data_IF_157252915329
#
_entry.id   IF_157252915329
#
_cell.length_a   1.000
_cell.length_b   1.000
_cell.length_c   1.000
_cell.angle_alpha   90.00
_cell.angle_beta   90.00
_cell.angle_gamma   90.00
#
_symmetry.space_group_name_H-M   'P 1'
#
loop_
_entity.id
_entity.type
_entity.pdbx_description
1 polymer ?
#
# COMPACT_ATOMS: atom_id res chain seq x y z
N UNK A 1 -5.09 -40.15 3.95
CA UNK A 1 -3.83 -39.50 3.68
C UNK A 1 -4.21 -38.40 2.35
N UNK A 2 -4.90 -37.35 3.21
CA UNK A 2 -4.90 -36.00 2.30
C UNK A 2 -3.92 -35.49 2.81
N UNK A 3 -2.68 -34.69 1.72
CA UNK A 3 -1.79 -34.12 1.65
C UNK A 3 -2.25 -32.73 1.48
N UNK A 4 -2.32 -32.38 2.77
CA UNK A 4 -3.00 -30.92 3.50
C UNK A 4 -1.45 -29.76 2.63
N UNK A 5 -1.49 -29.50 1.43
CA UNK A 5 -0.33 -28.71 0.80
C UNK A 5 -0.01 -27.55 1.88
N UNK A 6 1.22 -27.71 2.84
CA UNK A 6 2.10 -26.81 3.72
C UNK A 6 1.49 -25.37 2.45
N UNK A 7 0.76 -24.36 2.96
CA UNK A 7 0.70 -23.17 2.20
C UNK A 7 1.60 -22.02 3.83
N UNK A 8 2.90 -21.82 2.29
CA UNK A 8 3.60 -20.75 3.20
C UNK A 8 2.92 -19.39 4.00
N UNK A 9 3.39 -19.33 5.56
CA UNK A 9 2.57 -18.27 6.25
C UNK A 9 2.57 -17.28 5.49
N UNK A 10 3.46 -16.55 4.48
CA UNK A 10 2.75 -15.28 3.95
C UNK A 10 2.42 -14.95 2.33
N UNK A 11 1.58 -16.46 2.14
CA UNK A 11 1.01 -16.71 0.96
C UNK A 11 -0.40 -15.77 0.65
N UNK A 12 -0.19 -15.02 -0.39
CA UNK A 12 -1.43 -14.40 -0.91
C UNK A 12 -2.68 -15.43 -1.77
N UNK A 13 -4.01 -15.49 -2.17
CA UNK A 13 -4.61 -16.09 -2.70
C UNK A 13 -6.00 -15.17 -3.00
N UNK A 14 -6.08 -15.89 -4.32
CA UNK A 14 -7.16 -14.97 -5.00
C UNK A 14 -8.76 -15.54 -4.18
N UNK A 15 -9.36 -15.22 -4.33
CA UNK A 15 -10.86 -15.32 -3.28
C UNK A 15 -11.82 -16.53 -4.23
N UNK A 16 -11.87 -17.99 -4.12
CA UNK A 16 -11.81 -18.58 -3.23
C UNK A 16 -10.85 -19.45 -2.82
N UNK A 17 -9.50 -18.88 -3.41
CA UNK A 17 -8.60 -19.64 -2.60
C UNK A 17 -7.04 -20.29 -3.31
N UNK A 18 -7.01 -19.43 -4.52
CA UNK A 18 -5.80 -20.03 -5.28
C UNK A 18 -4.64 -19.22 -4.67
N UNK A 19 -3.49 -19.95 -4.68
CA UNK A 19 -2.15 -18.95 -4.48
C UNK A 19 -1.71 -18.47 -5.62
N UNK A 20 -1.53 -17.19 -5.50
CA UNK A 20 -0.72 -16.51 -6.53
C UNK A 20 0.82 -16.65 -6.22
N UNK A 21 1.49 -16.79 -7.78
CA UNK A 21 2.70 -16.24 -7.98
C UNK A 21 3.64 -14.58 -7.48
N UNK A 22 4.61 -14.84 -8.19
CA UNK A 22 5.41 -13.49 -7.94
C UNK A 22 5.04 -12.86 -9.11
N UNK A 23 4.57 -13.20 -10.37
CA UNK A 23 4.45 -12.34 -11.52
C UNK A 23 3.09 -12.37 -11.76
N UNK A 24 2.11 -12.60 -10.90
CA UNK A 24 0.79 -12.24 -10.99
C UNK A 24 0.17 -11.46 -9.92
N UNK A 25 1.23 -11.45 -8.80
CA UNK A 25 1.36 -10.46 -7.14
C UNK A 25 1.60 -9.34 -8.71
N UNK A 26 2.34 -8.99 -9.24
CA UNK A 26 3.31 -8.07 -10.03
C UNK A 26 2.09 -7.58 -10.97
N UNK A 27 1.15 -8.00 -11.59
CA UNK A 27 -0.09 -7.69 -12.64
C UNK A 27 -1.03 -6.91 -11.46
N UNK A 28 -1.13 -7.57 -10.27
CA UNK A 28 -2.54 -7.18 -9.40
C UNK A 28 -1.93 -5.39 -8.82
N UNK A 29 -0.09 -5.56 -8.84
CA UNK A 29 0.27 -4.26 -7.80
C UNK A 29 0.10 -3.63 -9.28
N UNK A 30 0.53 -3.50 -10.76
CA UNK A 30 0.25 -2.64 -10.87
C UNK A 30 -1.11 -2.33 -11.61
N UNK A 31 -2.50 -3.16 -11.44
CA UNK A 31 -3.53 -2.48 -11.88
C UNK A 31 -3.90 -1.61 -10.76
N UNK A 32 -3.52 -1.85 -9.01
CA UNK A 32 -3.64 -1.29 -8.16
C UNK A 32 -2.82 0.38 -8.48
N UNK A 33 -1.52 0.35 -8.92
CA UNK A 33 -0.94 1.31 -9.09
C UNK A 33 -1.65 2.32 -10.48
N UNK A 34 -2.35 1.32 -11.85
CA UNK A 34 -3.05 2.13 -12.58
C UNK A 34 -4.49 2.90 -12.07
N UNK A 35 -5.55 2.04 -11.10
CA UNK A 35 -6.09 2.77 -10.71
C UNK A 35 -5.75 3.95 -9.53
N UNK A 36 -4.74 3.80 -8.93
CA UNK A 36 -4.39 4.86 -7.88
C UNK A 36 -3.71 6.00 -8.47
N UNK A 37 -3.03 6.09 -9.66
CA UNK A 37 -2.85 6.93 -10.67
C UNK A 37 -4.18 8.11 -11.46
N UNK A 38 -5.03 6.95 -11.98
CA UNK A 38 -6.41 7.77 -12.49
C UNK A 38 -7.33 7.92 -11.10
N UNK A 39 -7.18 7.55 -10.02
CA UNK A 39 -7.55 8.75 -8.73
C UNK A 39 -6.66 9.83 -8.42
N UNK A 40 -5.32 9.64 -8.57
CA UNK A 40 -4.79 11.18 -8.41
C UNK A 40 -5.05 12.20 -9.26
N UNK A 41 -5.04 11.68 -10.57
CA UNK A 41 -5.48 12.79 -11.90
C UNK A 41 -6.67 12.90 -11.79
N UNK A 42 -7.28 12.28 -10.93
CA UNK A 42 -8.83 12.90 -11.39
C UNK A 42 -9.15 13.78 -9.91
N UNK A 43 -7.97 13.86 -9.25
CA UNK A 43 -8.05 14.90 -7.71
C UNK A 43 -6.72 15.46 -7.99
N UNK A 44 -5.80 15.64 -8.75
CA UNK A 44 -5.02 16.44 -8.63
C UNK A 44 -3.70 16.82 -7.64
N UNK A 45 -3.69 15.32 -7.10
CA UNK A 45 -3.02 15.22 -6.18
C UNK A 45 -1.84 14.30 -7.16
N UNK A 46 -0.60 14.59 -6.22
CA UNK A 46 0.58 14.38 -7.24
C UNK A 46 1.43 13.43 -6.08
N UNK A 47 1.76 12.35 -6.59
CA UNK A 47 2.83 10.91 -5.72
C UNK A 47 4.14 10.77 -6.67
N UNK A 48 4.94 10.04 -6.10
CA UNK A 48 6.04 9.83 -7.03
C UNK A 48 6.47 7.93 -6.42
N UNK A 49 7.28 7.64 -7.30
CA UNK A 49 7.41 5.76 -6.88
C UNK A 49 8.89 6.32 -6.22
N UNK A 50 9.13 5.55 -5.35
CA UNK A 50 10.01 5.28 -4.21
C UNK A 50 11.04 3.94 -4.41
N UNK A 51 11.98 4.15 -3.48
CA UNK A 51 12.98 3.08 -3.31
C UNK A 51 13.17 1.79 -3.75
N UNK A 52 12.63 0.87 -3.76
CA UNK A 52 12.97 -0.77 -4.87
C UNK A 52 12.41 -0.21 -6.21
N UNK A 53 11.34 0.14 -6.23
CA UNK A 53 10.09 0.49 -7.29
C UNK A 53 11.03 1.38 -8.35
N UNK A 54 11.16 2.77 -8.28
CA UNK A 54 12.24 3.83 -8.52
C UNK A 54 13.34 3.33 -9.15
N UNK A 55 14.26 2.30 -8.43
CA UNK A 55 15.21 1.56 -8.56
C UNK A 55 14.96 0.13 -9.89
N UNK A 56 14.10 -0.25 -9.46
CA UNK A 56 13.42 -1.45 -10.64
C UNK A 56 12.99 -0.17 -11.78
N UNK A 57 12.43 0.46 -12.04
CA UNK A 57 11.39 0.67 -13.26
C UNK A 57 13.26 1.46 -14.11
N UNK A 58 14.52 2.35 -13.11
CA UNK A 58 14.98 2.63 -14.09
C UNK A 58 16.14 1.59 -14.69
N UNK A 59 16.97 0.49 -13.92
CA UNK A 59 17.51 -0.69 -14.32
C UNK A 59 16.90 -1.21 -15.03
N UNK A 60 15.97 -2.11 -14.46
CA UNK A 60 15.49 -3.34 -15.08
C UNK A 60 14.29 -3.23 -15.76
N UNK A 61 14.13 -1.92 -16.17
CA UNK A 61 12.41 -1.33 -17.40
C UNK A 61 10.99 -2.19 -16.28
N UNK A 62 10.91 -2.22 -15.55
CA UNK A 62 10.29 -2.50 -14.87
C UNK A 62 10.10 -3.16 -13.06
N UNK A 63 9.75 -4.18 -12.62
CA UNK A 63 9.87 -4.81 -10.98
C UNK A 63 11.50 -4.88 -10.82
N UNK A 64 12.36 -5.26 -9.66
CA UNK A 64 13.76 -6.15 -9.46
C UNK A 64 12.99 -7.36 -9.56
N UNK A 65 13.58 -8.24 -10.58
CA UNK A 65 13.11 -9.41 -10.75
C UNK A 65 12.79 -10.22 -9.21
N UNK A 66 13.06 -10.12 -8.50
CA UNK A 66 12.63 -10.49 -6.93
C UNK A 66 12.00 -10.01 -5.99
N UNK A 67 11.27 -8.35 -6.20
CA UNK A 67 10.59 -7.29 -5.18
C UNK A 67 8.92 -7.74 -5.56
N UNK A 68 8.53 -7.88 -4.78
CA UNK A 68 7.33 -8.37 -4.56
C UNK A 68 6.10 -7.28 -3.76
N UNK A 69 6.42 -5.70 -4.16
CA UNK A 69 6.09 -4.72 -3.27
C UNK A 69 6.10 -3.09 -4.66
N UNK A 70 5.32 -2.50 -4.33
CA UNK A 70 5.41 -1.22 -5.39
C UNK A 70 5.81 0.03 -3.77
N UNK A 71 6.55 1.36 -3.85
CA UNK A 71 6.42 1.85 -3.27
C UNK A 71 5.62 3.33 -3.61
N UNK A 72 4.95 3.77 -2.76
CA UNK A 72 4.88 5.45 -3.65
C UNK A 72 5.31 6.24 -2.51
N UNK A 73 6.08 7.67 -2.52
CA UNK A 73 5.87 8.83 -2.07
C UNK A 73 4.85 9.63 -2.41
N UNK A 74 4.55 10.39 -1.48
CA UNK A 74 3.42 11.18 -1.61
C UNK A 74 3.76 12.64 -0.58
N UNK A 75 3.70 14.29 -0.94
CA UNK A 75 4.10 15.24 -0.40
C UNK A 75 2.69 15.30 0.67
N UNK A 76 3.16 15.51 1.65
CA UNK A 76 2.53 15.67 3.28
C UNK A 76 1.05 16.18 3.19
N UNK A 77 1.09 17.05 2.08
CA UNK A 77 -0.35 17.92 1.90
C UNK A 77 -1.18 16.87 1.05
N UNK A 78 -0.51 16.14 -0.19
CA UNK A 78 -1.20 15.61 -0.99
C UNK A 78 -1.63 14.29 -0.48
N UNK A 79 -0.79 13.74 0.50
CA UNK A 79 -1.25 12.89 1.48
C UNK A 79 -1.75 12.97 2.11
N UNK A 80 -2.26 14.38 3.10
CA UNK A 80 -3.72 14.45 4.18
C UNK A 80 -4.77 14.50 3.26
N UNK A 81 -4.37 15.04 1.83
CA UNK A 81 -6.00 15.09 1.02
C UNK A 81 -6.40 13.61 0.38
N UNK A 82 -5.58 12.85 -0.08
CA UNK A 82 -5.89 11.40 0.49
C UNK A 82 -7.09 11.15 1.16
N UNK A 83 -6.54 11.35 2.32
CA UNK A 83 -7.05 10.64 3.58
C UNK A 83 -8.42 11.26 3.32
N UNK A 84 -8.32 12.92 3.55
CA UNK A 84 -9.90 13.31 3.12
C UNK A 84 -10.90 13.49 2.40
N UNK A 85 -10.67 12.71 1.14
CA UNK A 85 -11.06 12.32 -0.31
C UNK A 85 -11.67 10.32 0.19
N UNK A 86 -10.95 10.10 0.95
CA UNK A 86 -11.10 8.63 0.91
C UNK A 86 -12.37 8.52 2.10
N UNK A 87 -11.87 9.72 3.31
CA UNK A 87 -12.84 9.63 4.45
C UNK A 87 -14.36 10.74 3.90
N UNK A 88 -14.41 10.78 2.48
CA UNK A 88 -15.11 11.77 2.11
C UNK A 88 -16.04 10.90 1.41
N UNK A 89 -15.79 9.67 1.20
CA UNK A 89 -16.15 8.76 0.19
C UNK A 89 -15.83 8.22 -1.08
N UNK A 90 -14.78 8.76 -1.43
CA UNK A 90 -14.29 8.92 -2.40
C UNK A 90 -13.69 7.30 -2.99
N UNK A 91 -13.85 6.86 -4.09
CA UNK A 91 -13.21 5.61 -4.28
C UNK A 91 -12.14 5.05 -5.18
N UNK A 92 -11.27 4.38 -4.66
CA UNK A 92 -10.03 4.30 -5.72
C UNK A 92 -10.69 3.22 -6.97
N UNK A 93 -11.29 2.29 -6.69
CA UNK A 93 -11.99 1.42 -7.66
C UNK A 93 -12.58 0.42 -6.93
N UNK A 94 -13.58 -0.28 -7.54
CA UNK A 94 -14.51 -1.07 -7.03
C UNK A 94 -14.12 -2.07 -6.18
N UNK A 95 -12.96 -2.75 -6.26
CA UNK A 95 -11.93 -3.62 -5.37
C UNK A 95 -10.53 -3.32 -5.41
N UNK A 96 -10.52 -1.84 -5.07
CA UNK A 96 -9.51 -1.21 -4.18
C UNK A 96 -9.88 -0.17 -3.10
N UNK A 97 -9.19 -1.04 -2.00
CA UNK A 97 -9.48 -0.47 -0.52
C UNK A 97 -8.20 0.37 0.00
N UNK A 98 -8.10 1.55 0.59
CA UNK A 98 -7.14 2.15 1.20
C UNK A 98 -7.25 1.90 2.48
N UNK A 99 -6.43 1.57 3.10
CA UNK A 99 -6.47 1.75 4.74
C UNK A 99 -4.85 2.72 5.41
N UNK A 100 -5.34 3.55 6.44
CA UNK A 100 -4.52 4.18 7.02
C UNK A 100 -5.23 4.80 8.48
N UNK A 101 -4.03 5.14 9.62
CA UNK A 101 -4.42 5.94 10.32
C UNK A 101 -5.22 6.56 10.96
N UNK A 102 -5.95 7.49 10.01
CA UNK A 102 -6.03 8.83 9.65
C UNK A 102 -7.91 8.12 8.92
N UNK A 103 -8.18 7.07 7.92
CA UNK A 103 -9.57 6.59 7.55
C UNK A 103 -10.04 6.21 8.56
N UNK A 104 -11.31 7.11 8.85
CA UNK A 104 -12.70 6.93 9.70
C UNK A 104 -12.95 5.07 9.84
N UNK A 105 -12.94 4.09 10.75
CA UNK A 105 -13.93 3.09 11.03
C UNK A 105 -12.86 2.24 10.07
N UNK A 106 -11.78 2.10 9.76
CA UNK A 106 -11.36 0.88 9.49
C UNK A 106 -9.89 0.51 10.36
N UNK A 107 -10.02 -0.59 10.21
CA UNK A 107 -8.38 -1.29 10.51
C UNK A 107 -7.14 -1.25 10.35
N UNK A 108 -6.22 -0.13 10.54
CA UNK A 108 -5.44 -0.61 10.22
C UNK A 108 -4.05 -0.60 11.61
N UNK A 109 -2.79 -1.61 11.01
CA UNK A 109 -2.10 -1.82 11.24
C UNK A 109 -0.48 -1.17 10.94
N UNK A 110 -0.60 -0.55 9.72
CA UNK A 110 1.05 0.26 9.81
C UNK A 110 1.03 1.98 9.84
N UNK A 111 1.81 2.48 10.00
CA UNK A 111 1.60 3.98 10.38
C UNK A 111 1.49 5.01 8.74
N UNK A 112 1.37 4.22 7.82
CA UNK A 112 1.26 4.81 6.55
C UNK A 112 0.20 3.88 5.59
N UNK A 113 -0.46 4.89 4.71
CA UNK A 113 -1.51 4.44 3.21
C UNK A 113 -0.90 3.10 2.70
N UNK A 114 -1.65 2.15 3.21
CA UNK A 114 -1.51 0.80 2.21
C UNK A 114 -2.68 1.15 1.13
N UNK A 115 -3.28 0.42 -0.04
CA UNK A 115 -4.17 0.30 -0.56
C UNK A 115 -4.59 -1.23 -1.53
N UNK A 116 -5.43 -1.96 -0.72
CA UNK A 116 -5.01 -3.15 -0.97
C UNK A 116 -5.98 -3.97 -2.16
N UNK A 117 -6.29 -4.95 -2.72
CA UNK A 117 -6.91 -5.42 -3.70
C UNK A 117 -7.87 -6.46 -3.17
N UNK A 118 -9.11 -6.02 -3.10
CA UNK A 118 -10.16 -6.70 -1.98
C UNK A 118 -10.65 -8.02 -2.67
N UNK A 119 -9.74 -8.85 -3.90
CA UNK A 119 -10.13 -10.01 -4.79
C UNK A 119 -8.94 -11.05 -4.16
N UNK A 120 -8.44 -10.43 -3.60
CA UNK A 120 -7.09 -11.42 -3.01
C UNK A 120 -7.20 -11.04 -1.03
N UNK A 121 -6.69 -12.01 -0.33
CA UNK A 121 -6.30 -12.20 1.05
C UNK A 121 -5.16 -12.51 1.21
N UNK A 122 -4.25 -12.70 2.02
CA UNK A 122 -3.77 -12.69 3.28
C UNK A 122 -3.56 -14.34 3.96
N UNK A 123 -3.28 -14.90 3.57
CA UNK A 123 -4.34 -16.50 4.75
C UNK A 123 -3.76 -16.19 5.74
N UNK A 124 -2.05 -16.19 5.95
CA UNK A 124 -1.71 -16.48 7.45
C UNK A 124 -0.27 -14.75 8.14
N UNK A 125 -1.35 -13.73 7.98
CA UNK A 125 0.12 -12.76 8.93
C UNK A 125 0.33 -12.75 10.06
N UNK A 126 1.08 -13.63 11.01
CA UNK A 126 0.97 -13.41 12.39
C UNK A 126 1.43 -11.67 12.95
N UNK A 127 1.76 -11.19 11.79
CA UNK A 127 1.63 -9.32 12.54
C UNK A 127 0.22 -8.52 12.74
N UNK A 128 -0.75 -9.91 12.40
CA UNK A 128 -1.93 -9.02 12.03
C UNK A 128 -2.89 -10.00 12.58
N UNK A 129 -2.30 -11.22 13.41
CA UNK A 129 -3.00 -12.08 14.17
C UNK A 129 -4.00 -11.57 15.53
N UNK A 130 -5.38 -11.89 15.24
CA UNK A 130 -6.59 -10.92 16.35
C UNK A 130 -6.34 -9.96 15.81
N UNK A 131 -6.18 -8.74 14.96
CA UNK A 131 -6.89 -7.70 14.19
C UNK A 131 -7.54 -8.06 13.32
N UNK A 132 -8.42 -7.01 13.39
CA UNK A 132 -9.94 -7.24 12.49
C UNK A 132 -9.27 -6.62 11.00
N UNK A 133 -8.88 -6.67 10.54
CA UNK A 133 -7.45 -6.71 9.15
C UNK A 133 -7.85 -7.22 8.30
N UNK A 134 -7.98 -7.01 6.86
CA UNK A 134 -7.99 -7.95 5.87
C UNK A 134 -7.49 -7.36 4.94
N UNK A 135 -5.94 -8.29 4.61
CA UNK A 135 -4.83 -7.67 3.97
C UNK A 135 -5.19 -8.81 2.26
N UNK A 136 -4.94 -8.27 1.24
CA UNK A 136 -4.96 -8.70 0.01
C UNK A 136 -3.60 -8.38 -0.81
N UNK A 137 -3.03 -8.36 -1.96
CA UNK A 137 -1.90 -7.94 -2.69
C UNK A 137 -2.45 -6.13 -2.20
N UNK A 138 -1.11 -5.55 -2.40
CA UNK A 138 -1.39 -3.89 -1.67
C UNK A 138 -0.06 -3.20 -2.72
N UNK A 139 -0.10 -2.03 -2.41
CA UNK A 139 0.84 -1.04 -2.62
C UNK A 139 1.06 -0.35 -1.48
N UNK A 140 2.45 0.99 -1.35
CA UNK A 140 2.53 1.32 0.02
C UNK A 140 2.58 2.42 -0.28
N UNK A 141 1.88 3.74 0.53
CA UNK A 141 2.20 5.24 0.12
C UNK A 141 2.55 5.68 1.55
N UNK A 142 3.77 5.96 1.41
CA UNK A 142 4.62 7.02 2.00
C UNK A 142 4.34 8.39 2.38
N UNK A 143 4.34 8.75 3.45
CA UNK A 143 4.30 10.42 3.52
C UNK A 143 5.35 11.23 3.17
N UNK A 144 5.78 12.28 2.36
CA UNK A 144 6.75 12.67 2.14
C UNK A 144 7.11 13.86 3.10
N UNK A 145 7.70 14.14 4.09
CA UNK A 145 7.66 15.29 5.17
C UNK A 145 9.09 16.04 4.62
N UNK A 146 8.59 17.08 4.16
CA UNK A 146 9.80 18.11 4.22
C UNK A 146 10.28 18.84 5.42
N UNK A 147 11.86 18.49 5.67
CA UNK A 147 12.47 18.91 6.90
C UNK A 147 12.60 20.53 7.05
N UNK A 148 12.10 21.34 7.88
CA UNK A 148 11.83 22.78 7.95
C UNK A 148 13.92 22.73 8.09
N UNK A 149 14.34 24.15 7.63
CA UNK A 149 15.72 24.94 7.78
C UNK A 149 15.88 24.88 9.30
N UNK A 150 14.82 25.42 9.90
CA UNK A 150 15.12 25.88 11.62
C UNK A 150 15.29 24.08 12.63
N UNK A 151 16.02 23.82 13.58
CA UNK A 151 16.24 22.59 13.98
C UNK A 151 15.27 22.77 14.69
N UNK A 152 14.92 23.47 15.85
CA UNK A 152 13.66 23.68 16.71
C UNK A 152 12.26 23.21 16.07
N UNK A 153 12.13 23.86 14.59
CA UNK A 153 10.89 22.70 14.02
C UNK A 153 11.13 21.12 13.66
N UNK A 154 12.46 21.33 13.05
CA UNK A 154 12.97 19.62 13.03
C UNK A 154 12.69 18.69 14.15
N UNK A 155 12.87 19.11 15.47
CA UNK A 155 12.82 18.41 16.67
C UNK A 155 11.34 18.14 17.00
N UNK A 156 10.33 19.34 16.39
CA UNK A 156 9.01 19.13 16.97
C UNK A 156 8.66 18.33 15.94
N UNK A 157 8.78 18.51 14.74
CA UNK A 157 8.51 17.10 14.05
C UNK A 157 9.20 15.83 14.38
N UNK A 158 9.78 15.57 14.50
CA UNK A 158 10.89 14.32 15.06
C UNK A 158 9.87 13.80 16.36
N UNK A 159 9.45 14.45 17.09
CA UNK A 159 8.77 14.09 18.45
C UNK A 159 7.26 13.96 18.07
N UNK A 160 6.96 14.47 17.03
CA UNK A 160 5.38 14.12 16.36
C UNK A 160 5.39 12.62 15.87
N UNK A 161 6.51 12.27 15.24
CA UNK A 161 6.53 11.02 14.63
C UNK A 161 7.62 9.88 15.63
N UNK A 162 8.26 9.92 16.24
CA UNK A 162 9.17 9.05 17.40
C UNK A 162 8.84 9.32 18.95
#
# INVERSE_FOLDING_TARGET
MDSASTVSRDTMVIMPGKALDLDQIKVLEVEILDAFDAFCNKHQITYWIGYGTLLGAVRHKGFIPWDDDIDLVMPDTDYYRLIELINAGEVISDHHRASDPGITGDACHMPFCKIYDTRTTLIQNELIDGLDVDEGVWIDIFPLYGLPEDPTEVKRLLRRFY
#
